data_IF_424801961834
#
_entry.id   IF_424801961834
#
_cell.length_a   1.000
_cell.length_b   1.000
_cell.length_c   1.000
_cell.angle_alpha   90.00
_cell.angle_beta   90.00
_cell.angle_gamma   90.00
#
_symmetry.space_group_name_H-M   'P 1'
#
loop_
_entity.id
_entity.type
_entity.pdbx_description
1 polymer ?
#
# COMPACT_ATOMS: atom_id res chain seq x y z
N UNK A 1 12.36 16.98 -21.18
CA UNK A 1 11.97 16.16 -20.98
C UNK A 1 11.02 16.17 -19.82
N UNK A 2 10.20 14.98 -19.15
CA UNK A 2 9.21 15.22 -18.30
C UNK A 2 10.09 14.91 -16.74
N UNK A 3 9.82 15.81 -15.69
CA UNK A 3 10.36 15.36 -14.07
C UNK A 3 9.35 15.62 -13.42
N UNK A 4 9.41 14.83 -12.40
CA UNK A 4 8.92 15.02 -11.32
C UNK A 4 9.02 15.14 -9.72
N UNK A 5 8.81 16.37 -9.32
CA UNK A 5 9.35 17.08 -8.16
C UNK A 5 8.54 17.30 -6.72
N UNK A 6 9.11 17.19 -5.54
CA UNK A 6 8.85 17.73 -4.83
C UNK A 6 9.01 19.08 -4.32
N UNK A 7 7.94 19.67 -3.69
CA UNK A 7 7.86 21.04 -2.83
C UNK A 7 7.39 21.61 -1.70
N UNK A 8 8.20 22.05 -0.63
CA UNK A 8 7.60 22.01 0.52
C UNK A 8 7.15 23.33 0.69
N UNK A 9 6.13 23.12 1.11
CA UNK A 9 5.19 25.12 1.54
C UNK A 9 5.22 25.40 2.62
N UNK A 10 5.24 26.72 2.60
CA UNK A 10 4.54 27.43 4.05
C UNK A 10 3.52 27.43 4.56
N UNK A 11 2.32 27.97 5.69
CA UNK A 11 1.82 28.28 5.69
C UNK A 11 1.08 29.22 5.23
N UNK A 12 1.58 30.02 4.27
CA UNK A 12 1.66 31.11 3.54
C UNK A 12 1.41 30.43 2.18
N UNK A 13 1.38 29.05 1.62
CA UNK A 13 1.44 28.54 -0.18
C UNK A 13 2.89 29.04 -0.58
N UNK A 14 4.02 29.56 0.52
CA UNK A 14 5.07 29.97 -0.38
C UNK A 14 6.30 28.64 -0.41
N UNK A 15 6.93 28.35 -1.64
CA UNK A 15 7.76 27.44 -1.69
C UNK A 15 9.24 27.40 -0.58
N UNK A 16 9.61 26.90 0.11
CA UNK A 16 10.44 27.23 1.19
C UNK A 16 11.95 26.15 0.82
N UNK A 17 11.31 25.05 0.51
CA UNK A 17 12.06 24.06 -0.30
C UNK A 17 11.84 23.08 -1.51
N UNK A 18 13.01 22.34 -2.05
CA UNK A 18 12.63 21.05 -3.29
C UNK A 18 13.30 20.07 -3.76
N UNK A 19 12.78 19.08 -3.78
CA UNK A 19 13.46 17.82 -4.58
C UNK A 19 13.19 18.21 -6.28
N UNK A 20 13.51 17.89 -6.73
CA UNK A 20 13.54 18.06 -8.79
C UNK A 20 13.96 16.79 -9.23
N UNK A 21 13.65 16.83 -10.41
CA UNK A 21 14.12 15.79 -11.34
C UNK A 21 14.38 14.43 -10.95
N UNK A 22 12.74 13.88 -9.93
CA UNK A 22 12.84 12.63 -9.95
C UNK A 22 12.21 11.79 -10.70
N UNK A 23 12.66 10.63 -11.04
CA UNK A 23 12.03 10.02 -12.33
C UNK A 23 12.12 10.39 -13.23
N UNK A 24 12.60 11.08 -14.07
CA UNK A 24 13.11 11.37 -15.41
C UNK A 24 11.79 10.33 -16.49
N UNK A 25 11.04 11.33 -17.22
CA UNK A 25 10.08 10.82 -18.17
C UNK A 25 9.47 9.40 -17.42
N UNK A 26 9.12 9.35 -16.32
CA UNK A 26 8.11 8.59 -15.29
C UNK A 26 6.91 9.25 -14.39
N UNK A 27 6.17 8.30 -14.25
CA UNK A 27 5.12 9.28 -13.56
C UNK A 27 4.76 8.63 -12.14
N UNK A 28 4.22 9.44 -11.54
CA UNK A 28 4.02 9.46 -10.08
C UNK A 28 2.93 8.67 -9.90
N UNK A 29 3.14 7.22 -9.36
CA UNK A 29 1.70 6.26 -8.76
C UNK A 29 1.33 6.24 -7.27
N UNK A 30 2.38 6.67 -6.85
CA UNK A 30 2.12 6.72 -5.27
C UNK A 30 2.78 7.60 -4.75
N UNK A 31 2.24 8.46 -3.46
CA UNK A 31 3.02 9.00 -2.46
C UNK A 31 2.52 8.32 -0.93
N UNK A 32 3.33 8.96 -0.18
CA UNK A 32 3.42 9.31 0.99
C UNK A 32 4.21 9.90 2.07
N UNK A 33 3.59 10.61 3.19
CA UNK A 33 4.21 11.43 3.94
C UNK A 33 4.23 10.35 5.58
N UNK A 34 5.22 10.14 6.12
CA UNK A 34 5.38 9.76 7.50
C UNK A 34 6.62 10.45 8.36
N UNK A 35 5.69 11.58 9.61
CA UNK A 35 7.04 12.14 10.43
C UNK A 35 7.75 12.95 9.16
N UNK A 36 9.44 13.35 9.48
CA UNK A 36 10.19 13.96 8.57
C UNK A 36 10.43 12.94 7.15
N UNK A 37 9.51 11.81 6.72
CA UNK A 37 10.21 11.21 5.50
C UNK A 37 9.37 11.03 4.84
N UNK A 38 9.52 11.45 3.59
CA UNK A 38 8.37 11.44 2.03
C UNK A 38 8.96 9.93 1.41
N UNK A 39 7.73 9.40 0.58
CA UNK A 39 8.27 8.21 -0.22
C UNK A 39 7.56 8.61 -1.44
N UNK A 40 8.31 8.20 -2.30
CA UNK A 40 7.94 8.14 -3.53
C UNK A 40 7.80 7.39 -4.26
N UNK A 41 6.95 6.66 -5.24
CA UNK A 41 6.64 5.66 -6.36
C UNK A 41 6.65 6.24 -7.61
N UNK A 42 7.47 6.24 -8.68
CA UNK A 42 7.50 6.73 -9.71
C UNK A 42 7.43 5.33 -10.69
N UNK A 43 6.74 5.14 -12.47
CA UNK A 43 6.70 4.74 -12.86
C UNK A 43 7.11 4.99 -14.34
N UNK A 44 7.85 3.63 -14.95
CA UNK A 44 7.63 3.87 -16.48
C UNK A 44 7.83 2.13 -16.80
N UNK A 45 8.49 0.97 -16.48
CA UNK A 45 8.97 0.45 -16.68
C UNK A 45 9.41 -0.23 -15.51
N UNK A 46 10.24 -0.15 -14.50
CA UNK A 46 10.73 -0.40 -12.97
C UNK A 46 10.50 0.73 -12.21
N UNK A 47 10.18 0.32 -10.96
CA UNK A 47 9.66 1.48 -10.07
C UNK A 47 11.08 1.68 -9.65
N UNK A 48 11.23 2.99 -9.74
CA UNK A 48 12.21 3.96 -7.95
C UNK A 48 11.30 3.81 -6.95
N UNK A 49 10.97 3.05 -5.83
CA UNK A 49 10.59 3.18 -4.57
C UNK A 49 11.46 4.21 -3.84
N UNK A 50 11.60 5.66 -3.96
CA UNK A 50 12.06 6.87 -3.08
C UNK A 50 12.25 7.16 -2.21
N UNK A 51 12.62 7.41 -1.29
CA UNK A 51 12.99 7.99 -0.02
C UNK A 51 13.16 9.70 0.50
N UNK A 52 12.57 10.03 0.87
CA UNK A 52 12.96 11.88 0.86
C UNK A 52 13.05 11.87 2.12
N UNK A 53 13.93 12.57 2.73
CA UNK A 53 14.25 13.45 4.19
C UNK A 53 13.50 14.87 4.25
N UNK A 54 12.78 15.31 5.01
CA UNK A 54 11.84 15.99 5.05
C UNK A 54 12.15 16.94 6.43
N UNK A 55 13.15 16.55 7.26
CA UNK A 55 13.48 17.01 9.19
C UNK A 55 13.93 18.34 8.80
N UNK A 56 14.84 19.20 7.69
CA UNK A 56 14.45 20.29 7.28
C UNK A 56 14.32 20.72 5.85
N UNK A 57 12.57 21.43 6.06
CA UNK A 57 11.66 21.95 5.31
C UNK A 57 12.69 23.12 4.04
N UNK A 58 13.49 23.35 4.88
CA UNK A 58 14.29 24.53 3.81
C UNK A 58 15.28 23.77 2.66
N UNK A 59 15.96 22.72 3.30
CA UNK A 59 16.33 21.92 2.62
C UNK A 59 16.21 20.07 2.69
N UNK A 60 14.82 19.74 1.58
CA UNK A 60 14.57 18.47 1.88
C UNK A 60 15.62 17.98 0.91
N UNK A 61 15.80 16.26 1.03
CA UNK A 61 16.84 15.84 0.24
C UNK A 61 16.44 13.98 -0.38
N UNK A 62 17.01 13.93 -1.32
CA UNK A 62 16.39 12.60 -1.77
C UNK A 62 17.39 12.01 -1.13
N UNK A 63 17.30 10.62 -0.14
CA UNK A 63 18.12 10.01 0.52
C UNK A 63 18.18 8.79 -0.25
N UNK A 64 17.64 7.94 -0.39
CA UNK A 64 17.38 6.65 -0.94
C UNK A 64 16.50 5.85 -2.30
N UNK A 65 17.17 5.55 -2.97
CA UNK A 65 16.04 4.61 -3.82
C UNK A 65 16.11 3.39 -3.80
N UNK A 66 15.03 2.54 -3.59
CA UNK A 66 15.00 1.27 -3.88
C UNK A 66 14.56 0.25 -5.98
N UNK A 67 14.84 -0.10 -5.66
CA UNK A 67 14.54 -0.42 -7.57
C UNK A 67 13.96 -1.94 -7.66
N UNK A 68 12.88 -1.95 -7.78
CA UNK A 68 11.89 -3.16 -7.97
C UNK A 68 10.96 -3.93 -8.57
N UNK A 69 11.07 -5.11 -9.27
CA UNK A 69 10.08 -5.45 -10.58
C UNK A 69 8.15 -4.83 -10.25
N UNK A 70 7.79 -4.50 -11.17
CA UNK A 70 6.24 -3.51 -10.48
C UNK A 70 6.54 -2.44 -10.06
N UNK A 71 5.35 -2.04 -9.42
CA UNK A 71 5.14 -1.04 -9.18
C UNK A 71 4.32 -0.40 -7.71
N UNK A 72 4.16 -0.13 -6.71
CA UNK A 72 3.18 0.44 -5.97
C UNK A 72 2.31 1.54 -5.98
N UNK A 73 1.03 1.47 -6.50
CA UNK A 73 -0.02 2.71 -6.89
C UNK A 73 -0.54 2.89 -4.98
N UNK A 74 -0.66 1.98 -4.14
CA UNK A 74 -0.84 2.61 -2.95
C UNK A 74 0.39 2.16 -1.53
N UNK A 75 0.54 3.10 -0.80
CA UNK A 75 1.26 2.77 -0.05
C UNK A 75 0.62 3.15 1.78
N UNK A 76 0.03 2.25 2.46
CA UNK A 76 0.01 1.83 3.31
C UNK A 76 1.01 2.15 4.91
N UNK A 77 1.17 3.13 5.69
CA UNK A 77 1.84 3.08 6.84
C UNK A 77 1.32 1.79 7.67
N UNK A 78 2.67 0.92 8.32
CA UNK A 78 2.13 0.23 9.57
C UNK A 78 2.88 0.81 10.46
N UNK A 79 4.07 1.34 10.52
CA UNK A 79 4.71 2.19 11.59
C UNK A 79 4.98 3.08 11.44
N UNK A 80 6.31 3.86 11.45
CA UNK A 80 7.41 4.86 11.34
C UNK A 80 8.32 4.15 10.31
N UNK A 81 8.11 3.30 10.24
CA UNK A 81 9.76 2.65 9.72
C UNK A 81 9.33 1.44 9.10
N UNK A 82 7.92 0.97 8.66
CA UNK A 82 7.42 -0.38 7.86
C UNK A 82 5.84 0.09 7.42
N UNK A 83 6.14 0.24 5.81
CA UNK A 83 5.28 0.66 4.16
C UNK A 83 4.93 -0.83 4.02
N UNK A 84 3.52 -0.99 4.15
CA UNK A 84 2.98 -1.45 2.97
C UNK A 84 2.14 -1.28 1.51
N UNK A 85 3.18 -1.75 0.36
CA UNK A 85 2.89 -1.40 -0.77
C UNK A 85 1.87 -2.27 -1.51
N UNK A 86 0.97 -1.95 -2.42
CA UNK A 86 0.38 -2.65 -3.03
C UNK A 86 -0.04 -2.35 -4.39
N UNK A 87 0.17 -2.90 -5.29
CA UNK A 87 0.42 -2.22 -6.96
C UNK A 87 0.34 -3.75 -7.81
N UNK A 88 1.50 -3.57 -8.80
CA UNK A 88 1.31 -5.15 -9.76
C UNK A 88 2.67 -5.24 -9.87
N UNK A 89 2.96 -6.12 -10.43
CA UNK A 89 4.21 -6.87 -11.22
C UNK A 89 3.72 -7.87 -11.72
N UNK A 90 3.94 -8.01 -13.34
CA UNK A 90 3.81 -9.27 -14.31
C UNK A 90 2.73 -8.83 -14.50
N UNK A 91 1.34 -8.14 -14.40
CA UNK A 91 0.20 -7.82 -14.73
C UNK A 91 -0.42 -8.36 -13.52
N UNK A 92 0.13 -8.80 -12.53
CA UNK A 92 -0.63 -9.24 -11.59
C UNK A 92 -0.55 -8.41 -9.76
N UNK A 93 -1.57 -8.93 -9.31
CA UNK A 93 -1.76 -7.93 -7.92
C UNK A 93 -0.22 -8.04 -6.93
N UNK A 94 0.64 -7.34 -6.45
CA UNK A 94 1.69 -7.13 -6.11
C UNK A 94 1.57 -6.90 -4.38
N UNK A 95 1.67 -7.46 -3.79
CA UNK A 95 1.97 -6.61 -1.90
C UNK A 95 3.37 -7.01 -1.46
N UNK A 96 3.89 -5.95 -1.16
CA UNK A 96 5.55 -5.67 -0.41
C UNK A 96 5.03 -4.97 0.72
N UNK A 97 6.32 -5.10 1.75
CA UNK A 97 6.31 -4.81 3.41
C UNK A 97 7.74 -4.14 2.81
N UNK A 98 8.00 -2.86 3.09
CA UNK A 98 9.12 -2.03 2.99
C UNK A 98 9.71 -1.90 4.41
N UNK A 99 10.65 -1.72 4.95
CA UNK A 99 11.67 -1.58 5.88
C UNK A 99 12.40 -0.41 5.65
N UNK A 100 12.18 1.04 5.78
CA UNK A 100 12.68 2.21 5.79
C UNK A 100 12.95 3.07 6.83
N UNK A 101 13.49 2.21 7.77
CA UNK A 101 13.98 2.47 9.19
C UNK A 101 15.28 3.24 8.91
N UNK A 102 16.16 2.64 7.72
CA UNK A 102 17.43 3.82 7.25
C UNK A 102 17.08 4.49 5.78
N UNK A 103 16.92 5.59 6.20
CA UNK A 103 16.38 6.09 4.65
C UNK A 103 17.21 6.16 3.45
N UNK A 104 18.93 6.13 3.70
CA UNK A 104 19.54 5.76 2.40
C UNK A 104 19.68 4.36 2.11
N UNK A 105 18.74 3.65 2.58
CA UNK A 105 19.00 2.11 2.24
C UNK A 105 17.57 1.14 2.90
N UNK A 106 16.65 1.92 2.02
CA UNK A 106 15.53 1.02 2.15
C UNK A 106 15.46 -0.22 1.29
N UNK A 107 14.33 -1.49 2.23
CA UNK A 107 14.47 -2.87 1.54
C UNK A 107 13.07 -3.45 1.49
N UNK A 108 12.89 -4.21 0.17
CA UNK A 108 11.97 -4.54 -0.11
C UNK A 108 12.20 -6.10 1.47
N UNK A 109 11.21 -5.85 2.46
CA UNK A 109 11.54 -7.64 3.37
C UNK A 109 10.52 -8.72 2.84
N UNK A 110 9.52 -7.98 2.61
CA UNK A 110 8.71 -9.31 2.18
C UNK A 110 8.01 -9.10 0.95
N UNK A 111 7.59 -10.08 0.22
CA UNK A 111 7.06 -9.78 -1.13
C UNK A 111 5.82 -11.37 -1.25
N UNK A 112 4.38 -10.74 -1.64
CA UNK A 112 3.73 -11.85 -2.18
C UNK A 112 2.91 -11.27 -3.37
N UNK A 113 3.03 -12.19 -4.44
CA UNK A 113 2.27 -12.18 -5.94
C UNK A 113 1.33 -12.99 -5.85
N UNK A 114 -0.39 -12.31 -5.87
CA UNK A 114 -1.14 -12.89 -5.53
C UNK A 114 -2.00 -12.90 -7.04
N UNK A 115 -2.47 -14.22 -7.33
CA UNK A 115 -2.84 -14.82 -8.42
C UNK A 115 -4.47 -14.01 -8.90
N UNK A 116 -4.43 -12.81 -8.86
CA UNK A 116 -5.09 -11.66 -9.41
C UNK A 116 -4.73 -10.85 -10.52
N UNK A 117 -5.29 -10.13 -11.38
CA UNK A 117 -4.67 -8.93 -12.49
C UNK A 117 -5.46 -7.91 -11.59
N UNK A 118 -6.41 -7.50 -10.96
CA UNK A 118 -6.59 -6.52 -10.55
C UNK A 118 -7.36 -6.55 -8.49
N UNK A 119 -6.95 -5.10 -7.84
CA UNK A 119 -7.65 -5.22 -6.55
C UNK A 119 -7.95 -3.60 -7.32
N UNK A 120 -9.51 -3.58 -6.11
CA UNK A 120 -9.88 -1.99 -6.32
C UNK A 120 -8.93 -1.18 -5.94
N UNK A 121 -8.53 -1.56 -4.39
CA UNK A 121 -7.11 -0.88 -4.26
C UNK A 121 -6.01 -0.28 -4.94
N UNK A 122 -5.90 -0.54 -5.94
CA UNK A 122 -4.74 -0.28 -7.10
C UNK A 122 -5.31 1.39 -7.39
N UNK A 123 -6.74 1.91 -7.48
CA UNK A 123 -7.35 3.05 -8.23
C UNK A 123 -8.11 3.57 -6.85
N UNK A 124 -8.34 3.01 -5.72
CA UNK A 124 -8.79 3.39 -4.50
C UNK A 124 -8.88 3.07 -3.13
N UNK A 125 -7.65 4.20 -1.94
CA UNK A 125 -7.62 3.47 -1.15
C UNK A 125 -8.81 3.23 -0.11
N UNK A 126 -10.17 3.40 -0.04
CA UNK A 126 -11.37 3.30 0.53
C UNK A 126 -11.14 1.60 0.42
N UNK A 127 -10.97 1.10 -0.61
CA UNK A 127 -10.67 -0.56 -0.36
C UNK A 127 -9.82 -1.63 0.42
N UNK A 128 -9.31 -0.75 0.84
CA UNK A 128 -7.95 -1.32 1.97
C UNK A 128 -8.71 -1.42 3.68
N UNK A 129 -8.23 -2.50 3.93
CA UNK A 129 -8.28 -2.45 5.48
C UNK A 129 -7.58 -3.04 6.13
N UNK A 130 -6.98 -2.26 7.37
CA UNK A 130 -6.01 -2.47 7.97
C UNK A 130 -6.31 -2.63 9.16
N UNK A 131 -5.89 -4.30 10.18
CA UNK A 131 -6.39 -4.22 11.31
C UNK A 131 -4.65 -4.31 11.81
N UNK A 132 -4.33 -3.61 13.06
CA UNK A 132 -3.08 -3.77 13.93
C UNK A 132 -2.97 -4.25 15.04
N UNK A 133 -3.95 -4.53 15.27
CA UNK A 133 -3.98 -5.62 16.06
C UNK A 133 -3.86 -6.99 16.32
N UNK A 134 -4.19 -7.48 15.23
CA UNK A 134 -4.05 -8.64 14.53
C UNK A 134 -2.93 -8.48 13.40
N UNK A 135 -2.30 -7.78 13.58
CA UNK A 135 -1.40 -7.69 12.02
C UNK A 135 -1.96 -7.92 11.09
N UNK A 136 -3.11 -7.96 10.70
CA UNK A 136 -3.87 -8.36 8.69
C UNK A 136 -4.50 -7.21 8.48
N UNK A 137 -4.66 -7.47 7.13
CA UNK A 137 -5.47 -6.25 5.94
C UNK A 137 -5.94 -7.21 4.79
N UNK A 138 -6.51 -6.66 4.77
CA UNK A 138 -7.76 -6.92 3.63
C UNK A 138 -7.43 -6.57 2.63
N UNK A 139 -7.53 -7.51 0.92
CA UNK A 139 -7.69 -6.76 0.08
C UNK A 139 -8.96 -7.34 -1.03
N UNK A 140 -9.53 -6.35 -1.79
CA UNK A 140 -10.78 -7.26 -2.57
C UNK A 140 -9.64 -7.86 -3.92
N UNK A 141 -10.30 -8.56 -4.58
CA UNK A 141 -9.68 -8.98 -5.81
C UNK A 141 -10.70 -9.39 -7.12
N UNK A 142 -10.83 -9.83 -7.72
CA UNK A 142 -11.94 -10.14 -9.44
C UNK A 142 -12.49 -11.69 -9.02
N UNK A 143 -11.96 -12.39 -8.09
CA UNK A 143 -12.32 -13.80 -7.85
C UNK A 143 -12.63 -13.67 -6.27
N UNK A 144 -12.45 -13.07 -5.45
CA UNK A 144 -13.10 -13.10 -4.44
C UNK A 144 -12.43 -11.31 -3.14
N UNK A 145 -12.75 -11.95 -1.75
CA UNK A 145 -12.13 -11.18 -0.98
C UNK A 145 -10.57 -12.09 -0.25
N UNK A 146 -9.51 -11.04 0.24
CA UNK A 146 -8.04 -12.07 0.65
C UNK A 146 -8.16 -11.02 1.83
N UNK A 147 -7.64 -12.11 2.82
CA UNK A 147 -7.14 -11.81 4.54
C UNK A 147 -5.78 -12.21 4.16
N UNK A 148 -4.65 -11.09 4.85
CA UNK A 148 -3.11 -11.55 4.74
C UNK A 148 -2.87 -10.82 6.15
N UNK A 149 -2.01 -11.85 6.28
CA UNK A 149 -0.98 -11.56 7.69
C UNK A 149 0.23 -10.53 7.46
N UNK A 150 0.74 -10.14 7.95
CA UNK A 150 2.20 -9.23 8.02
C UNK A 150 2.96 -9.71 9.16
N UNK A 151 2.94 -10.43 10.16
CA UNK A 151 3.10 -10.33 11.18
C UNK A 151 4.75 -10.97 11.03
N UNK A 152 5.88 -10.73 11.88
CA UNK A 152 7.18 -10.96 11.85
C UNK A 152 7.67 -10.48 10.42
N UNK A 153 7.22 -9.49 9.80
CA UNK A 153 8.19 -8.80 8.69
C UNK A 153 7.59 -9.88 7.34
N UNK A 154 6.56 -10.92 7.21
CA UNK A 154 6.27 -11.61 6.29
C UNK A 154 4.67 -11.29 5.69
N UNK A 155 4.51 -11.36 4.49
CA UNK A 155 3.38 -11.37 3.91
C UNK A 155 2.90 -13.06 3.59
N UNK A 156 1.76 -13.06 4.44
CA UNK A 156 1.27 -14.68 4.34
C UNK A 156 -0.38 -14.44 3.95
N UNK A 157 -1.34 -14.79 2.94
CA UNK A 157 -2.60 -15.41 2.33
C UNK A 157 -3.04 -16.17 3.51
N UNK A 158 -4.08 -15.40 4.89
CA UNK A 158 -4.69 -16.46 5.83
C UNK A 158 -5.94 -16.83 5.55
N UNK A 159 -6.78 -16.48 4.29
CA UNK A 159 -8.19 -16.68 4.10
C UNK A 159 -8.24 -16.12 2.96
N UNK A 160 -8.68 -16.92 1.28
CA UNK A 160 -9.49 -16.36 0.21
C UNK A 160 -10.94 -16.64 0.89
N UNK A 161 -11.57 -15.64 -0.11
CA UNK A 161 -12.92 -16.19 0.41
C UNK A 161 -13.64 -15.52 -1.10
N UNK A 162 -14.03 -16.76 -1.86
CA UNK A 162 -14.37 -16.59 -3.47
C UNK A 162 -16.09 -16.73 -3.62
N UNK A 163 -16.51 -16.75 -4.28
CA UNK A 163 -17.99 -16.20 -4.57
C UNK A 163 -18.81 -14.59 -4.17
N UNK A 164 -17.52 -13.72 -4.11
CA UNK A 164 -18.21 -12.51 -3.83
C UNK A 164 -17.60 -11.79 -4.69
N UNK A 165 -18.10 -10.66 -4.95
CA UNK A 165 -18.05 -9.32 -5.71
C UNK A 165 -17.12 -8.63 -4.69
N UNK A 166 -16.22 -9.20 -3.95
CA UNK A 166 -15.65 -8.14 -2.86
C UNK A 166 -15.25 -6.55 -3.28
N UNK A 167 -15.53 -5.84 -2.38
CA UNK A 167 -15.44 -3.83 -3.03
C UNK A 167 -14.77 -3.65 -1.55
N UNK A 168 -14.54 -4.02 -0.08
CA UNK A 168 -14.05 -3.74 1.03
C UNK A 168 -14.47 -4.57 2.07
N UNK A 169 -13.86 -4.15 3.26
CA UNK A 169 -14.12 -4.63 4.48
C UNK A 169 -14.47 -3.94 5.48
N UNK A 170 -14.91 -4.00 6.79
CA UNK A 170 -14.91 -3.40 7.96
C UNK A 170 -15.01 -4.78 8.99
N UNK A 171 -14.42 -3.99 10.19
CA UNK A 171 -14.54 -4.88 11.25
C UNK A 171 -15.36 -3.98 12.45
N UNK A 172 -16.37 -4.85 12.98
CA UNK A 172 -17.22 -4.84 13.64
C UNK A 172 -17.52 -5.76 14.68
N UNK A 173 -17.02 -5.50 16.54
CA UNK A 173 -16.59 -6.47 17.09
C UNK A 173 -15.66 -7.15 16.96
N UNK A 174 -15.85 -8.62 17.02
CA UNK A 174 -15.13 -9.50 16.64
C UNK A 174 -15.26 -10.50 15.46
N UNK A 175 -15.55 -9.45 14.34
CA UNK A 175 -16.35 -9.90 12.95
C UNK A 175 -16.00 -9.20 11.69
N UNK A 176 -15.04 -9.79 11.14
CA UNK A 176 -15.14 -8.89 9.47
C UNK A 176 -16.22 -9.22 8.87
N UNK A 177 -16.65 -8.11 8.27
CA UNK A 177 -17.62 -7.99 7.31
C UNK A 177 -17.04 -7.51 5.65
N UNK A 178 -17.00 -8.59 5.27
CA UNK A 178 -16.78 -8.36 3.73
C UNK A 178 -17.73 -7.87 2.68
N UNK A 179 -17.98 -6.70 2.35
CA UNK A 179 -19.19 -6.29 1.71
C UNK A 179 -18.67 -6.45 0.19
N UNK A 180 -19.76 -6.95 -0.71
CA UNK A 180 -19.43 -7.33 -1.71
C UNK A 180 -20.73 -6.62 -2.82
N UNK A 181 -21.06 -6.90 -4.04
CA UNK A 181 -22.06 -5.61 -4.86
C UNK A 181 -23.47 -5.90 -4.44
N UNK A 182 -23.60 -7.89 -4.45
CA UNK A 182 -25.14 -8.52 -3.54
C UNK A 182 -24.84 -8.94 -2.79
N UNK A 183 -23.71 -9.04 -1.91
CA UNK A 183 -24.11 -10.05 -0.63
C UNK A 183 -23.02 -9.00 0.20
N UNK A 184 -22.98 -9.19 1.48
CA UNK A 184 -22.28 -9.06 3.06
C UNK A 184 -22.09 -10.80 3.66
N UNK A 185 -20.74 -10.93 3.49
CA UNK A 185 -20.04 -12.35 4.02
C UNK A 185 -19.27 -11.93 5.22
N UNK A 186 -19.89 -12.41 6.67
CA UNK A 186 -19.32 -12.46 7.79
C UNK A 186 -18.59 -13.62 8.30
N UNK A 187 -17.26 -13.23 8.53
CA UNK A 187 -16.55 -14.14 8.88
C UNK A 187 -15.79 -14.04 10.95
N UNK A 188 -15.87 -15.26 11.25
CA UNK A 188 -15.31 -14.80 12.89
C UNK A 188 -13.51 -14.22 12.50
N UNK A 189 -12.76 -13.43 13.59
CA UNK A 189 -11.75 -12.89 13.73
C UNK A 189 -10.93 -13.68 14.12
N UNK A 190 -10.85 -14.85 14.79
CA UNK A 190 -9.91 -15.55 15.35
C UNK A 190 -9.55 -16.85 14.71
N UNK A 191 -10.57 -17.68 13.54
CA UNK A 191 -10.71 -18.50 12.63
C UNK A 191 -11.07 -18.72 11.25
N UNK A 192 -11.64 -17.39 11.17
CA UNK A 192 -11.68 -16.88 9.80
C UNK A 192 -12.55 -17.73 8.97
N UNK A 193 -13.68 -18.46 9.84
CA UNK A 193 -14.68 -19.43 9.48
C UNK A 193 -15.91 -18.18 9.08
N UNK A 194 -16.52 -18.37 8.26
CA UNK A 194 -17.63 -17.64 7.54
C UNK A 194 -18.62 -18.44 8.84
N UNK A 195 -19.64 -17.39 9.47
CA UNK A 195 -20.60 -17.43 10.70
C UNK A 195 -22.11 -16.50 10.12
N UNK A 196 -21.92 -16.12 8.90
CA UNK A 196 -23.23 -15.26 8.77
C UNK A 196 -23.35 -14.93 7.01
N UNK A 197 -24.39 -14.53 6.22
CA UNK A 197 -24.42 -13.61 5.18
C UNK A 197 -25.92 -13.70 4.56
N UNK A 198 -25.33 -12.28 3.96
CA UNK A 198 -26.59 -11.48 3.72
C UNK A 198 -27.17 -11.06 2.65
N UNK A 199 -27.87 -11.61 1.64
CA UNK A 199 -27.94 -10.63 0.72
C UNK A 199 -28.57 -9.46 0.43
N UNK A 200 -28.09 -8.58 -0.78
CA UNK A 200 -28.56 -7.36 -0.79
C UNK A 200 -29.71 -6.94 -1.60
#
# INVERSE_FOLDING_TARGET
ETANDVYVLDKNLKIIGSIQGLGLTEKIYSTRFIEDKGYLVTFRQTDPFYVLDLSNPNNPQMKGQLKIPGYSSYLQPITKDKILGIGQEGGQVKVSLFDVTSASDPKEIAKYILNENWSDVLSTHHAFLLDTKHEIFFLPGNQGGYIFSYKGDNIELKKAISGISARRAIYLNDYLYIIGDNQIVVLNEFDWTRVNELSL
#
